data_IF_189841634774
#
_entry.id   IF_189841634774
#
_cell.length_a   1.000
_cell.length_b   1.000
_cell.length_c   1.000
_cell.angle_alpha   90.00
_cell.angle_beta   90.00
_cell.angle_gamma   90.00
#
_symmetry.space_group_name_H-M   'P 1'
#
loop_
_entity.id
_entity.type
_entity.pdbx_description
1 polymer ?
#
# COMPACT_ATOMS: atom_id res chain seq x y z
N UNK A 1 25.01 -46.42 49.43
CA UNK A 1 24.02 -47.13 48.01
C UNK A 1 22.96 -45.84 48.01
N UNK A 2 23.32 -45.10 46.81
CA UNK A 2 22.07 -44.54 45.87
C UNK A 2 21.33 -43.44 46.43
N UNK A 3 20.84 -42.01 46.13
CA UNK A 3 20.76 -41.99 44.66
C UNK A 3 20.86 -40.47 44.70
N UNK A 4 21.54 -39.77 43.46
CA UNK A 4 21.65 -38.28 42.79
C UNK A 4 20.70 -37.73 42.13
N UNK A 5 19.57 -37.31 41.95
CA UNK A 5 18.45 -37.02 41.28
C UNK A 5 18.88 -35.56 40.37
N UNK A 6 19.28 -36.05 39.32
CA UNK A 6 19.32 -35.11 38.44
C UNK A 6 18.25 -34.33 37.85
N UNK A 7 17.79 -33.83 38.07
CA UNK A 7 16.68 -32.55 37.47
C UNK A 7 17.03 -31.81 35.86
N UNK A 8 16.45 -32.73 35.08
CA UNK A 8 16.53 -32.28 33.14
C UNK A 8 15.88 -30.51 32.99
N UNK A 9 16.01 -29.66 33.29
CA UNK A 9 15.77 -28.18 32.86
C UNK A 9 15.26 -28.82 31.08
N UNK A 10 14.18 -28.36 30.98
CA UNK A 10 14.12 -28.12 29.41
C UNK A 10 13.79 -26.50 28.82
N UNK A 11 15.08 -26.16 28.66
CA UNK A 11 14.65 -24.36 28.48
C UNK A 11 14.37 -24.37 26.71
N UNK A 12 13.23 -24.34 26.83
CA UNK A 12 11.97 -23.83 25.43
C UNK A 12 13.30 -22.57 24.86
N UNK A 13 13.61 -23.15 23.81
CA UNK A 13 14.25 -22.22 22.90
C UNK A 13 12.91 -21.47 22.01
N UNK A 14 12.98 -19.77 21.90
CA UNK A 14 11.35 -19.01 21.54
C UNK A 14 11.89 -19.12 19.84
N UNK A 15 10.91 -19.97 19.37
CA UNK A 15 11.06 -20.03 17.60
C UNK A 15 10.57 -18.65 17.28
N UNK A 16 11.58 -17.78 16.83
CA UNK A 16 11.56 -16.61 15.90
C UNK A 16 10.47 -17.16 14.26
N UNK A 17 9.32 -16.90 14.41
CA UNK A 17 8.73 -16.73 13.13
C UNK A 17 9.12 -15.38 12.14
N UNK A 18 9.83 -16.25 11.11
CA UNK A 18 10.74 -16.07 9.97
C UNK A 18 9.24 -15.60 9.06
N UNK A 19 8.90 -14.50 8.35
CA UNK A 19 8.01 -14.42 7.42
C UNK A 19 8.33 -14.98 5.78
N UNK A 20 7.63 -15.93 5.49
CA UNK A 20 7.83 -16.73 4.28
C UNK A 20 7.55 -15.54 3.44
N UNK A 21 8.87 -16.01 2.09
CA UNK A 21 8.95 -15.17 1.26
C UNK A 21 8.37 -15.33 0.14
N UNK A 22 7.57 -14.18 -0.57
CA UNK A 22 6.77 -13.96 -1.19
C UNK A 22 7.19 -14.20 -2.90
N UNK A 23 6.22 -15.42 -3.39
CA UNK A 23 6.65 -16.41 -4.62
C UNK A 23 5.74 -15.17 -5.52
N UNK A 24 6.74 -15.14 -6.76
CA UNK A 24 6.01 -14.71 -7.87
C UNK A 24 6.00 -15.62 -9.22
N UNK A 25 5.02 -15.38 -10.27
CA UNK A 25 3.98 -14.38 -10.36
C UNK A 25 2.79 -14.36 -9.00
N UNK A 26 2.83 -13.23 -8.87
CA UNK A 26 1.55 -13.12 -7.14
C UNK A 26 0.16 -12.69 -7.46
N UNK A 27 -0.71 -12.53 -7.61
CA UNK A 27 -1.94 -12.77 -8.32
C UNK A 27 -2.80 -12.34 -6.64
N UNK A 28 -3.57 -11.40 -6.89
CA UNK A 28 -4.61 -10.41 -5.50
C UNK A 28 -5.45 -10.49 -6.18
N UNK A 29 -6.55 -10.37 -5.28
CA UNK A 29 -8.10 -9.99 -5.41
C UNK A 29 -7.70 -8.33 -4.84
N UNK A 30 -7.85 -7.25 -5.66
CA UNK A 30 -7.86 -6.13 -4.70
C UNK A 30 -8.93 -5.41 -5.79
N UNK A 31 -10.35 -4.92 -4.59
CA UNK A 31 -11.37 -4.23 -4.65
C UNK A 31 -12.20 -4.68 -5.83
N UNK A 32 -12.60 -6.04 -6.12
CA UNK A 32 -12.92 -6.56 -7.60
C UNK A 32 -12.03 -6.95 -8.55
N UNK A 33 -10.75 -6.45 -8.70
CA UNK A 33 -9.96 -6.59 -9.90
C UNK A 33 -8.67 -7.72 -9.28
N UNK A 34 -8.42 -8.54 -10.24
CA UNK A 34 -7.31 -9.29 -9.66
C UNK A 34 -6.26 -8.72 -10.58
N UNK A 35 -5.11 -8.62 -9.80
CA UNK A 35 -3.54 -8.08 -10.44
C UNK A 35 -2.59 -8.85 -10.30
N UNK A 36 -2.02 -8.85 -11.09
CA UNK A 36 -0.75 -9.97 -11.16
C UNK A 36 0.03 -9.20 -11.03
N UNK A 37 1.43 -9.42 -10.25
CA UNK A 37 2.66 -8.73 -9.90
C UNK A 37 3.85 -9.78 -10.37
N UNK A 38 4.71 -9.55 -11.14
CA UNK A 38 5.71 -10.65 -11.81
C UNK A 38 6.63 -10.02 -10.89
N UNK A 39 6.97 -9.26 -10.14
CA UNK A 39 7.98 -9.25 -9.35
C UNK A 39 7.88 -8.26 -7.97
N UNK A 40 8.38 -7.97 -7.12
CA UNK A 40 8.19 -6.96 -6.44
C UNK A 40 8.05 -5.36 -6.72
N UNK A 41 6.95 -4.46 -6.54
CA UNK A 41 7.30 -3.06 -6.96
C UNK A 41 8.74 -2.41 -6.67
N UNK A 42 9.19 -1.58 -7.37
CA UNK A 42 10.69 -0.92 -7.12
C UNK A 42 10.01 0.40 -7.33
N UNK A 43 9.39 0.78 -7.88
CA UNK A 43 8.90 2.51 -7.88
C UNK A 43 7.60 2.82 -7.72
N UNK A 44 7.20 3.36 -6.73
CA UNK A 44 6.22 3.60 -6.35
C UNK A 44 5.39 5.38 -6.31
N UNK A 45 4.16 5.25 -6.86
CA UNK A 45 3.71 6.50 -6.31
C UNK A 45 2.52 6.09 -5.79
N UNK A 46 2.34 6.66 -4.61
CA UNK A 46 1.62 6.69 -3.45
C UNK A 46 0.13 7.87 -3.45
N UNK A 47 -0.71 7.52 -3.39
CA UNK A 47 -1.68 8.56 -3.67
C UNK A 47 -2.70 8.50 -2.46
N UNK A 48 -2.14 8.92 -1.51
CA UNK A 48 -3.07 9.27 -0.29
C UNK A 48 -2.38 9.32 0.88
N UNK A 49 -2.56 9.94 1.82
CA UNK A 49 -1.30 10.04 3.09
C UNK A 49 -2.04 8.98 4.02
N UNK A 50 -2.58 8.46 4.29
CA UNK A 50 -2.43 6.93 5.00
C UNK A 50 -1.97 5.94 3.57
N UNK A 51 -2.45 5.82 2.70
CA UNK A 51 -1.01 5.01 1.77
C UNK A 51 0.66 5.14 2.16
N UNK A 52 0.52 6.58 1.67
CA UNK A 52 1.80 7.06 1.93
C UNK A 52 2.61 6.22 3.00
N UNK A 53 1.85 6.81 4.61
CA UNK A 53 2.26 6.55 5.63
C UNK A 53 2.25 4.45 6.32
N UNK A 54 1.23 4.08 5.45
CA UNK A 54 1.06 2.44 5.43
C UNK A 54 2.79 2.34 4.87
N UNK A 55 3.35 2.92 3.41
CA UNK A 55 4.36 1.99 2.88
C UNK A 55 5.71 2.35 3.83
N UNK A 56 5.98 3.98 4.51
CA UNK A 56 6.74 3.98 5.07
C UNK A 56 6.65 2.81 6.58
N UNK A 57 5.86 2.56 6.89
CA UNK A 57 5.44 1.38 8.21
C UNK A 57 6.12 0.31 8.17
N UNK A 58 5.82 -0.27 6.69
CA UNK A 58 6.51 -1.16 6.21
C UNK A 58 8.12 -1.05 5.79
N UNK A 59 8.75 -0.27 6.12
CA UNK A 59 10.36 0.11 5.36
C UNK A 59 10.33 0.58 3.76
N UNK A 60 9.13 0.16 3.08
CA UNK A 60 9.36 1.07 1.48
C UNK A 60 9.38 2.48 1.27
N UNK A 61 10.03 3.16 2.06
CA UNK A 61 10.02 4.50 1.67
C UNK A 61 11.33 4.54 0.25
N UNK A 62 12.78 3.88 0.59
CA UNK A 62 13.30 3.98 -0.70
C UNK A 62 12.87 3.50 -1.78
N UNK A 63 11.46 3.00 -2.21
CA UNK A 63 10.28 2.37 -3.45
C UNK A 63 9.77 3.68 -3.61
N UNK A 64 9.65 4.51 -2.83
CA UNK A 64 8.39 5.73 -3.32
C UNK A 64 9.00 6.62 -3.68
N UNK A 65 8.56 7.30 -5.54
CA UNK A 65 9.06 8.26 -5.67
C UNK A 65 8.60 9.74 -5.56
N UNK A 66 7.27 9.30 -5.07
CA UNK A 66 5.98 10.47 -5.64
C UNK A 66 5.22 10.00 -4.56
N UNK A 67 4.59 11.09 -4.07
CA UNK A 67 3.79 10.97 -3.11
C UNK A 67 2.46 12.64 -3.17
N UNK A 68 1.19 12.08 -3.28
CA UNK A 68 0.12 13.15 -3.35
C UNK A 68 -0.92 12.66 -2.23
N UNK A 69 -2.31 13.52 -1.99
CA UNK A 69 -3.33 12.91 -1.05
C UNK A 69 -3.06 13.86 0.89
N UNK A 70 -2.25 14.87 0.65
CA UNK A 70 -2.17 15.22 2.11
C UNK A 70 -2.72 15.84 2.45
N UNK A 71 -3.62 15.66 4.21
CA UNK A 71 -4.20 16.32 4.83
C UNK A 71 -3.73 16.68 6.15
N UNK A 72 -2.88 16.41 6.32
CA UNK A 72 -2.13 17.66 7.38
C UNK A 72 -0.26 17.19 7.42
N UNK A 73 0.75 17.49 8.42
CA UNK A 73 1.69 17.04 8.37
C UNK A 73 1.87 14.91 8.47
N UNK A 74 2.82 14.51 8.15
CA UNK A 74 3.25 13.36 8.07
C UNK A 74 3.50 12.84 9.55
N UNK A 75 3.08 11.69 9.89
CA UNK A 75 3.85 11.17 11.43
C UNK A 75 5.03 11.67 11.54
N UNK A 76 5.52 12.06 12.92
CA UNK A 76 6.66 12.55 13.36
C UNK A 76 7.94 11.48 13.00
N UNK A 77 7.64 9.68 13.18
CA UNK A 77 8.75 9.36 13.16
C UNK A 77 9.15 8.76 11.27
N UNK A 78 8.56 9.28 10.74
CA UNK A 78 8.63 9.25 8.76
C UNK A 78 8.85 10.61 8.25
N UNK A 79 9.02 12.08 9.33
CA UNK A 79 9.13 13.34 8.74
C UNK A 79 10.80 13.30 7.56
N UNK A 80 12.05 12.29 8.64
CA UNK A 80 13.12 12.52 7.59
C UNK A 80 13.34 11.82 6.46
N UNK A 81 12.21 10.76 5.89
CA UNK A 81 11.97 10.34 4.71
C UNK A 81 10.98 10.69 3.93
N UNK A 82 10.09 11.76 4.27
CA UNK A 82 8.87 12.34 3.56
C UNK A 82 9.60 13.57 2.99
N UNK A 83 10.36 13.99 3.77
CA UNK A 83 10.98 15.20 3.42
C UNK A 83 12.06 15.15 2.17
N UNK A 84 12.43 13.82 1.84
CA UNK A 84 13.37 13.69 0.74
C UNK A 84 12.31 13.41 -0.60
N UNK A 85 10.98 13.21 -0.52
CA UNK A 85 9.93 12.18 -1.50
C UNK A 85 9.71 13.53 -2.49
N UNK A 86 9.47 13.39 -3.68
CA UNK A 86 8.70 14.24 -4.58
C UNK A 86 7.07 14.30 -4.10
N UNK A 87 6.93 15.57 -3.55
CA UNK A 87 5.17 15.64 -3.69
C UNK A 87 4.87 16.27 -4.62
N UNK A 88 3.93 15.47 -5.36
CA UNK A 88 3.79 15.65 -6.90
C UNK A 88 2.53 16.72 -6.09
N UNK A 89 1.37 16.88 -5.61
CA UNK A 89 0.29 17.54 -5.01
C UNK A 89 -0.14 17.22 -3.79
N UNK A 90 -0.30 18.51 -2.65
CA UNK A 90 -1.51 18.27 -1.66
C UNK A 90 -2.22 17.96 -2.17
N UNK A 91 -2.91 18.22 -2.90
CA UNK A 91 -4.50 17.29 -3.21
C UNK A 91 -4.40 16.38 -4.51
N UNK A 92 -5.19 15.89 -5.43
CA UNK A 92 -5.25 15.23 -6.43
C UNK A 92 -4.26 15.85 -7.27
N UNK A 93 -3.01 14.61 -7.62
CA UNK A 93 -2.09 14.99 -8.70
C UNK A 93 -2.90 14.79 -10.32
N UNK A 94 -2.19 15.31 -11.27
CA UNK A 94 -2.79 14.92 -12.38
C UNK A 94 -1.99 13.52 -12.88
N UNK A 95 -2.83 12.70 -14.08
CA UNK A 95 -2.39 11.57 -14.39
C UNK A 95 -0.97 12.09 -15.02
N UNK A 96 -0.79 12.92 -15.79
CA UNK A 96 0.19 13.18 -16.37
C UNK A 96 1.69 13.11 -15.45
N UNK A 97 1.40 13.79 -14.18
CA UNK A 97 2.60 14.23 -13.39
C UNK A 97 2.93 12.68 -12.65
N UNK A 98 1.55 11.42 -12.24
CA UNK A 98 1.69 10.32 -12.16
C UNK A 98 3.21 9.68 -13.03
N UNK A 99 2.43 9.64 -14.13
CA UNK A 99 3.32 8.64 -15.18
C UNK A 99 4.66 9.10 -15.34
N UNK A 100 4.69 10.41 -15.35
CA UNK A 100 5.92 11.00 -15.58
C UNK A 100 7.41 10.33 -14.93
N UNK A 101 6.80 9.89 -13.70
CA UNK A 101 7.77 9.08 -13.35
C UNK A 101 7.87 7.99 -13.36
N UNK A 102 7.35 7.29 -14.44
CA UNK A 102 7.15 5.63 -14.64
C UNK A 102 7.30 4.96 -13.74
N UNK A 103 6.13 4.90 -12.44
CA UNK A 103 6.03 3.79 -11.79
C UNK A 103 5.56 2.46 -12.31
N UNK A 104 6.32 1.30 -11.78
CA UNK A 104 5.51 -0.27 -11.53
C UNK A 104 4.30 -0.08 -10.88
N UNK A 105 4.22 0.53 -9.69
CA UNK A 105 2.97 0.66 -9.06
C UNK A 105 2.54 2.04 -8.28
N UNK A 106 0.96 2.27 -8.90
CA UNK A 106 0.33 2.78 -7.90
C UNK A 106 -0.29 2.50 -6.80
N UNK A 107 0.11 3.06 -5.89
CA UNK A 107 -0.71 2.67 -4.51
C UNK A 107 -1.52 3.72 -4.05
N UNK A 108 -3.13 3.72 -4.30
CA UNK A 108 -3.95 4.67 -3.96
C UNK A 108 -4.85 4.29 -2.50
N UNK A 109 -5.03 5.36 -1.71
CA UNK A 109 -5.76 4.99 -1.00
C UNK A 109 -7.66 5.32 -0.77
N UNK A 110 -7.98 5.24 -1.91
CA UNK A 110 -9.25 5.74 -2.08
C UNK A 110 -9.43 5.48 -4.35
N UNK A 111 -10.87 5.04 -4.27
CA UNK A 111 -11.16 4.41 -5.61
C UNK A 111 -11.59 6.08 -6.25
N UNK A 112 -12.03 6.84 -5.15
CA UNK A 112 -11.99 8.23 -5.50
C UNK A 112 -11.01 8.75 -6.71
N UNK A 113 -9.97 8.71 -6.00
CA UNK A 113 -8.71 8.88 -7.03
C UNK A 113 -8.15 8.22 -8.00
N UNK A 114 -8.32 6.96 -7.71
CA UNK A 114 -7.62 5.80 -8.49
C UNK A 114 -8.87 4.51 -9.09
N UNK A 115 -9.84 4.34 -9.94
CA UNK A 115 -10.90 3.50 -9.84
C UNK A 115 -11.83 4.03 -10.83
N UNK A 116 -13.32 3.54 -11.28
CA UNK A 116 -14.12 3.78 -11.90
C UNK A 116 -14.45 5.27 -12.20
N UNK A 117 -14.08 6.11 -11.11
CA UNK A 117 -14.81 7.33 -11.44
C UNK A 117 -13.27 8.53 -10.90
N UNK A 118 -12.14 7.62 -10.66
CA UNK A 118 -11.02 8.37 -10.23
C UNK A 118 -10.59 9.60 -10.78
N UNK A 119 -10.36 11.06 -10.53
CA UNK A 119 -9.98 11.92 -10.19
C UNK A 119 -8.77 12.15 -11.14
N UNK A 120 -7.62 11.22 -10.63
CA UNK A 120 -6.47 10.96 -11.02
C UNK A 120 -6.14 10.12 -12.00
N UNK A 121 -7.15 9.37 -12.65
CA UNK A 121 -6.97 8.04 -13.63
C UNK A 121 -7.78 7.26 -13.16
N UNK A 122 -8.21 5.86 -14.47
CA UNK A 122 -8.66 4.92 -13.58
C UNK A 122 -7.82 3.63 -14.07
N UNK A 123 -7.96 2.59 -13.45
CA UNK A 123 -7.46 1.26 -13.55
C UNK A 123 -6.87 0.92 -14.23
N UNK A 124 -7.78 0.81 -15.68
CA UNK A 124 -7.23 0.91 -17.09
C UNK A 124 -6.03 1.73 -18.13
N UNK A 125 -6.61 3.05 -17.54
CA UNK A 125 -5.32 3.62 -18.12
C UNK A 125 -3.86 3.47 -17.69
N UNK A 126 -3.94 3.48 -16.63
CA UNK A 126 -2.43 3.06 -16.11
C UNK A 126 -1.96 1.58 -16.69
N UNK A 127 -3.15 0.59 -16.70
CA UNK A 127 -2.66 -0.93 -17.02
C UNK A 127 -2.56 -1.14 -18.59
N UNK A 128 -2.55 0.03 -19.53
CA UNK A 128 -2.70 0.28 -20.63
C UNK A 128 -1.20 0.94 -21.33
N UNK A 129 -0.43 1.26 -20.07
CA UNK A 129 0.84 1.64 -20.08
C UNK A 129 2.18 0.60 -19.04
N UNK A 130 1.39 -0.63 -18.26
CA UNK A 130 2.00 -1.20 -17.66
C UNK A 130 2.18 -0.99 -16.24
N UNK A 131 1.59 0.14 -16.15
CA UNK A 131 1.28 0.37 -14.29
C UNK A 131 0.38 -0.53 -13.88
N UNK A 132 0.80 -1.23 -12.60
CA UNK A 132 -0.20 -1.83 -11.67
C UNK A 132 -0.64 -0.82 -10.83
N UNK A 133 -2.01 -0.95 -10.35
CA UNK A 133 -2.73 0.11 -9.59
C UNK A 133 -3.09 -1.04 -7.99
N UNK A 134 -2.82 -0.53 -6.98
CA UNK A 134 -3.53 -1.24 -5.93
C UNK A 134 -4.27 -0.06 -4.98
N UNK A 135 -5.59 -0.53 -4.99
CA UNK A 135 -6.59 0.51 -4.06
C UNK A 135 -6.72 -0.31 -2.51
N UNK A 136 -6.26 0.44 -1.25
CA UNK A 136 -6.88 0.43 0.10
C UNK A 136 -8.04 -0.33 -0.54
N UNK A 137 -7.41 -1.33 0.72
CA UNK A 137 -9.16 -2.65 0.76
C UNK A 137 -10.11 -1.83 1.61
N UNK A 138 -9.41 -1.05 2.27
CA UNK A 138 -9.99 -0.58 3.66
C UNK A 138 -11.46 0.58 2.95
N UNK A 139 -10.92 1.23 1.42
CA UNK A 139 -12.02 2.04 0.42
C UNK A 139 -13.44 0.90 -0.16
N UNK A 140 -12.96 0.19 -0.35
CA UNK A 140 -13.66 -1.07 -1.46
C UNK A 140 -14.90 -1.69 -0.48
N UNK A 141 -14.49 -2.25 0.85
CA UNK A 141 -15.08 -3.17 1.15
C UNK A 141 -15.94 -2.41 2.21
N UNK A 142 -17.75 -2.85 2.07
CA UNK A 142 -18.89 -2.28 2.36
C UNK A 142 -19.19 -0.66 1.95
N UNK A 143 -18.56 0.36 0.91
CA UNK A 143 -18.80 1.07 0.73
C UNK A 143 -19.00 0.91 -1.02
N UNK A 144 -19.92 2.24 -1.27
CA UNK A 144 -20.51 2.78 -2.48
C UNK A 144 -19.51 3.88 -2.97
N UNK A 145 -18.94 4.23 -4.14
CA UNK A 145 -18.15 4.96 -4.42
C UNK A 145 -18.46 5.19 -5.63
N UNK A 146 -19.71 5.25 -6.11
CA UNK A 146 -20.55 5.47 -7.05
C UNK A 146 -21.18 7.26 -7.83
N UNK A 147 -20.84 8.21 -6.87
CA UNK A 147 -20.71 9.43 -6.80
C UNK A 147 -19.91 10.19 -6.97
N UNK A 148 -18.78 10.00 -6.63
CA UNK A 148 -17.61 10.62 -6.91
C UNK A 148 -17.31 11.12 -5.01
N UNK A 149 -16.27 11.42 -4.74
CA UNK A 149 -15.56 11.31 -3.40
C UNK A 149 -15.54 10.16 -2.62
N UNK A 150 -15.54 10.61 -1.29
CA UNK A 150 -15.51 9.58 -0.23
C UNK A 150 -16.13 8.18 0.11
N UNK A 151 -17.35 8.23 -0.86
CA UNK A 151 -18.55 7.73 -1.24
C UNK A 151 -19.38 7.11 0.30
N UNK A 152 -20.39 6.35 -0.01
CA UNK A 152 -21.48 6.24 1.54
C UNK A 152 -21.38 4.66 1.80
N UNK A 153 -20.83 4.41 3.23
CA UNK A 153 -20.87 3.26 4.04
C UNK A 153 -21.77 2.61 4.00
N UNK A 154 -22.65 1.57 3.35
CA UNK A 154 -23.84 1.27 4.27
C UNK A 154 -23.75 0.06 5.07
N UNK A 155 -22.68 -0.35 5.49
CA UNK A 155 -22.34 -1.71 6.17
C UNK A 155 -21.08 -1.48 7.14
N UNK A 156 -20.74 -1.81 7.68
CA UNK A 156 -19.96 -1.61 8.68
C UNK A 156 -18.53 -2.77 8.39
N UNK A 157 -17.35 -2.35 8.35
CA UNK A 157 -16.12 -3.17 8.18
C UNK A 157 -16.08 -4.36 9.34
N UNK A 158 -16.04 -5.68 8.68
CA UNK A 158 -15.93 -6.82 9.39
C UNK A 158 -14.64 -7.64 9.13
#
# INVERSE_FOLDING_TARGET
MKSGLIAALVAALPTFAFAAPTSYPLTIENCGRSVTFDKAPEKIVSIGQGMTEVLYSLGLAEKVAGTAVWVGPVLLPYAGVDAKIKRLADNDPSFESVVSLEPDLVAAEFEWHVGPMGSVGKREQFSDLGINTYVSPADCVAKTNADGGDGVRNELFK
#
